data_IF_392522936267
#
_entry.id   IF_392522936267
#
_cell.length_a   1.000
_cell.length_b   1.000
_cell.length_c   1.000
_cell.angle_alpha   90.00
_cell.angle_beta   90.00
_cell.angle_gamma   90.00
#
_symmetry.space_group_name_H-M   'P 1'
#
loop_
_entity.id
_entity.type
_entity.pdbx_description
1 polymer ?
#
# COMPACT_ATOMS: atom_id res chain seq x y z
N UNK A 1 0.76 16.05 0.25
CA UNK A 1 0.06 14.93 0.19
C UNK A 1 -1.06 15.62 -0.09
N UNK A 2 -2.49 15.09 -0.81
CA UNK A 2 -3.59 15.89 -0.86
C UNK A 2 -4.31 15.76 0.50
N UNK A 3 -5.35 16.49 0.77
CA UNK A 3 -5.96 17.03 1.85
C UNK A 3 -6.36 16.06 2.47
N UNK A 4 -7.31 14.69 1.75
CA UNK A 4 -8.42 14.38 2.16
C UNK A 4 -7.21 13.14 3.47
N UNK A 5 -5.91 12.96 2.29
CA UNK A 5 -5.32 11.66 3.35
C UNK A 5 -4.76 12.32 4.73
N UNK A 6 -4.07 13.42 4.49
CA UNK A 6 -3.49 14.31 5.35
C UNK A 6 -4.15 14.38 6.82
N UNK A 7 -5.46 14.92 6.50
CA UNK A 7 -6.46 14.78 7.38
C UNK A 7 -6.58 13.30 8.04
N UNK A 8 -6.51 12.34 7.59
CA UNK A 8 -7.07 10.54 7.94
C UNK A 8 -5.52 10.29 8.83
N UNK A 9 -4.47 10.84 8.17
CA UNK A 9 -3.14 10.60 9.12
C UNK A 9 -3.18 11.53 10.79
N UNK A 10 -3.94 12.78 10.30
CA UNK A 10 -3.74 13.05 11.68
C UNK A 10 -4.95 12.78 12.84
N UNK A 11 -6.01 12.24 12.08
CA UNK A 11 -7.00 11.67 12.97
C UNK A 11 -6.24 10.57 13.91
N UNK A 12 -5.29 9.93 13.34
CA UNK A 12 -4.38 9.12 13.68
C UNK A 12 -3.37 9.00 14.18
N UNK A 13 -3.43 10.36 14.54
CA UNK A 13 -2.14 11.07 15.26
C UNK A 13 -0.80 10.67 15.05
N UNK A 14 -0.39 10.02 13.27
CA UNK A 14 0.67 9.15 13.13
C UNK A 14 1.52 10.62 12.02
N UNK A 15 2.98 10.62 12.52
CA UNK A 15 3.29 11.78 11.84
C UNK A 15 4.65 11.02 10.58
N UNK A 16 4.73 9.71 11.13
CA UNK A 16 5.71 8.23 10.08
C UNK A 16 4.69 7.74 9.46
N UNK A 17 5.50 7.51 8.39
CA UNK A 17 4.42 6.51 7.40
C UNK A 17 5.73 5.56 6.74
N UNK A 18 5.29 4.43 6.64
CA UNK A 18 6.04 3.21 6.26
C UNK A 18 5.72 3.08 4.52
N UNK A 19 6.75 3.31 3.60
CA UNK A 19 6.55 3.20 2.58
C UNK A 19 7.33 1.81 2.08
N UNK A 20 6.68 1.46 0.87
CA UNK A 20 6.94 -0.13 0.34
C UNK A 20 6.72 -0.20 -1.31
N UNK A 21 7.51 -0.81 -1.61
CA UNK A 21 7.06 -1.42 -2.99
C UNK A 21 5.51 -2.70 -2.67
N UNK A 22 5.08 -2.42 -3.62
CA UNK A 22 3.80 -3.01 -3.68
C UNK A 22 4.07 -4.98 -3.95
N UNK A 23 3.59 -5.69 -3.54
CA UNK A 23 4.27 -6.97 -3.71
C UNK A 23 3.62 -7.72 -5.04
N UNK A 24 2.52 -7.08 -5.94
CA UNK A 24 1.92 -7.11 -7.12
C UNK A 24 1.71 -6.22 -8.27
N UNK A 25 1.70 -4.99 -7.63
CA UNK A 25 1.71 -3.98 -8.53
C UNK A 25 2.57 -2.79 -8.98
N UNK A 26 2.81 -2.36 -9.57
CA UNK A 26 3.79 -1.41 -10.42
C UNK A 26 3.44 -0.08 -9.24
N UNK A 27 3.18 -0.28 -8.01
CA UNK A 27 3.23 1.24 -7.40
C UNK A 27 3.78 1.16 -6.08
N UNK A 28 3.65 2.09 -5.24
CA UNK A 28 4.15 1.98 -3.94
C UNK A 28 2.99 2.06 -3.17
N UNK A 29 3.03 1.41 -1.84
CA UNK A 29 2.41 2.04 -0.43
C UNK A 29 2.50 2.37 0.01
N UNK A 30 1.90 3.38 1.02
CA UNK A 30 2.17 4.05 2.28
C UNK A 30 1.24 3.78 3.71
N UNK A 31 1.94 3.36 4.07
CA UNK A 31 1.14 2.35 5.40
C UNK A 31 1.61 3.39 6.95
N UNK A 32 0.24 4.24 7.14
CA UNK A 32 0.60 4.67 8.93
C UNK A 32 1.29 3.65 9.72
N UNK A 33 2.32 3.74 10.42
CA UNK A 33 2.53 3.38 11.33
C UNK A 33 1.87 1.87 12.02
N UNK A 34 0.92 2.74 12.26
CA UNK A 34 0.04 1.17 13.35
C UNK A 34 -0.11 0.30 12.07
N UNK A 35 -0.61 0.66 11.22
CA UNK A 35 -1.12 -0.36 10.03
C UNK A 35 -0.13 -1.36 9.85
N UNK A 36 0.94 -0.52 9.48
CA UNK A 36 2.10 -1.29 8.83
C UNK A 36 2.68 -2.19 9.95
N UNK A 37 2.82 -2.36 11.33
CA UNK A 37 2.77 -3.02 12.45
C UNK A 37 1.95 -3.75 12.66
N UNK A 38 0.49 -4.00 12.31
CA UNK A 38 -0.04 -4.79 12.63
C UNK A 38 -0.34 -5.22 11.34
N UNK A 39 -0.47 -5.53 10.58
CA UNK A 39 0.49 -6.06 9.12
C UNK A 39 1.32 -7.10 9.05
N UNK A 40 2.52 -6.69 9.70
CA UNK A 40 3.56 -7.27 10.59
C UNK A 40 3.23 -8.05 10.90
N UNK A 41 2.80 -7.93 12.22
CA UNK A 41 2.86 -8.95 13.59
C UNK A 41 1.29 -10.03 12.60
N UNK A 42 0.69 -10.06 12.22
CA UNK A 42 -0.40 -11.16 11.23
C UNK A 42 0.63 -11.80 10.51
N UNK A 43 1.69 -11.05 9.38
CA UNK A 43 2.27 -11.61 9.34
C UNK A 43 3.18 -13.16 9.92
N UNK A 44 4.24 -12.69 11.00
CA UNK A 44 4.38 -13.30 11.76
C UNK A 44 4.13 -14.27 12.68
N UNK A 45 2.74 -14.05 13.08
CA UNK A 45 1.67 -14.77 13.48
C UNK A 45 1.46 -16.32 12.63
N UNK A 46 1.73 -16.47 11.67
CA UNK A 46 1.54 -17.62 10.64
C UNK A 46 3.14 -18.01 9.93
N UNK A 47 3.85 -17.48 10.56
CA UNK A 47 5.12 -17.73 10.41
C UNK A 47 6.31 -18.82 11.45
N UNK A 48 6.69 -19.87 11.28
CA UNK A 48 7.59 -20.59 12.23
C UNK A 48 8.94 -20.07 12.07
N UNK A 49 9.33 -19.65 13.19
CA UNK A 49 10.75 -18.86 13.66
C UNK A 49 11.69 -19.69 13.15
N UNK A 50 11.09 -21.04 13.34
CA UNK A 50 12.53 -22.77 13.11
C UNK A 50 12.34 -22.86 11.99
N UNK A 51 11.64 -22.19 11.01
CA UNK A 51 11.88 -23.10 9.54
C UNK A 51 12.55 -21.48 8.67
N UNK A 52 13.92 -22.65 8.47
CA UNK A 52 14.95 -21.07 7.07
C UNK A 52 14.06 -20.73 6.48
N UNK A 53 13.05 -21.48 5.70
CA UNK A 53 12.29 -20.53 4.40
C UNK A 53 11.67 -19.77 5.21
N UNK A 54 10.89 -19.42 5.95
CA UNK A 54 9.91 -18.99 6.34
C UNK A 54 10.58 -17.58 6.86
N UNK A 55 12.15 -17.85 7.58
CA UNK A 55 12.98 -16.68 7.80
C UNK A 55 13.33 -15.43 6.45
N UNK A 56 13.54 -16.73 5.48
CA UNK A 56 13.36 -16.10 4.21
C UNK A 56 12.60 -14.76 4.12
N UNK A 57 11.04 -15.34 4.07
CA UNK A 57 9.78 -14.82 3.76
C UNK A 57 9.97 -13.19 4.75
N UNK A 58 9.98 -13.64 5.92
CA UNK A 58 10.03 -12.87 6.60
C UNK A 58 11.26 -11.76 6.27
N UNK A 59 12.08 -11.59 6.23
CA UNK A 59 13.46 -11.18 5.72
C UNK A 59 13.66 -10.45 4.10
N UNK A 60 12.65 -10.70 3.58
CA UNK A 60 12.12 -10.02 1.95
C UNK A 60 11.50 -9.43 2.54
N UNK A 61 10.40 -9.87 3.08
CA UNK A 61 9.25 -8.61 3.63
C UNK A 61 9.34 -7.62 4.13
N UNK A 62 10.35 -7.67 4.81
CA UNK A 62 10.76 -6.39 5.79
C UNK A 62 11.97 -5.66 5.15
N UNK A 63 13.17 -5.79 4.23
CA UNK A 63 14.17 -5.47 3.81
C UNK A 63 14.37 -4.33 3.15
N UNK A 64 13.21 -4.17 2.40
CA UNK A 64 12.96 -3.03 1.58
C UNK A 64 11.69 -2.30 1.96
N UNK A 65 11.96 -1.30 3.44
CA UNK A 65 10.98 -0.23 3.45
C UNK A 65 11.92 0.80 3.87
N UNK A 66 11.15 1.86 3.83
CA UNK A 66 11.52 3.15 4.05
C UNK A 66 10.76 3.97 5.35
N UNK A 67 11.25 4.40 6.20
CA UNK A 67 10.25 5.35 7.08
C UNK A 67 10.78 6.94 6.49
N UNK A 68 9.04 7.36 6.54
CA UNK A 68 8.93 8.43 6.06
C UNK A 68 8.25 9.70 7.07
N UNK A 69 8.94 10.47 7.43
CA UNK A 69 8.48 11.85 8.52
C UNK A 69 7.54 12.54 7.26
N UNK A 70 6.15 13.03 7.78
CA UNK A 70 5.53 13.94 6.83
C UNK A 70 5.81 15.32 7.78
N UNK A 71 6.10 16.40 7.16
CA UNK A 71 6.52 18.00 7.36
C UNK A 71 4.88 18.45 7.90
N UNK A 72 5.01 19.51 8.65
CA UNK A 72 3.64 20.32 8.78
C UNK A 72 3.03 20.86 8.15
N UNK A 73 3.37 20.97 6.58
CA UNK A 73 2.70 21.42 5.53
C UNK A 73 2.47 19.90 4.55
N UNK A 74 2.53 18.92 5.21
CA UNK A 74 1.88 17.40 4.44
C UNK A 74 3.10 16.96 3.65
N UNK A 75 4.06 17.18 3.61
CA UNK A 75 5.23 17.28 2.28
C UNK A 75 5.83 16.09 3.34
N UNK A 76 6.18 15.24 2.25
CA UNK A 76 7.05 13.82 2.24
C UNK A 76 7.93 13.48 1.04
N UNK A 77 9.65 13.18 1.25
CA UNK A 77 10.22 13.25 0.51
C UNK A 77 10.30 11.66 0.15
N UNK A 78 10.23 11.00 -0.73
CA UNK A 78 9.63 10.13 -1.61
C UNK A 78 11.66 9.16 -1.80
N UNK A 79 12.16 8.49 -1.60
CA UNK A 79 13.41 8.23 -2.19
C UNK A 79 13.64 8.22 -3.64
N UNK A 80 14.27 8.46 -4.37
CA UNK A 80 14.30 8.06 -5.79
C UNK A 80 14.49 6.81 -6.03
N UNK A 81 15.13 6.08 -5.58
CA UNK A 81 15.04 4.62 -5.63
C UNK A 81 13.58 3.79 -5.80
N UNK A 82 12.64 4.22 -4.64
CA UNK A 82 11.21 4.15 -4.94
C UNK A 82 10.28 4.67 -6.01
N UNK A 83 10.72 5.54 -6.11
CA UNK A 83 10.30 6.32 -7.96
C UNK A 83 10.79 5.53 -8.90
N UNK A 84 11.67 5.25 -9.05
CA UNK A 84 12.32 4.01 -9.89
C UNK A 84 11.18 2.77 -10.31
N UNK A 85 11.28 2.29 -9.08
CA UNK A 85 10.46 0.99 -9.00
C UNK A 85 9.54 1.19 -9.09
N UNK A 86 8.29 1.98 -9.16
CA UNK A 86 7.28 2.53 -9.24
C UNK A 86 6.77 2.95 -10.89
N UNK A 87 7.92 3.15 -11.98
CA UNK A 87 7.81 3.75 -12.88
C UNK A 87 7.37 5.29 -12.57
N UNK A 88 7.95 6.00 -11.93
CA UNK A 88 7.43 6.93 -11.45
C UNK A 88 8.15 8.64 -12.22
N UNK A 89 7.76 8.93 -13.26
CA UNK A 89 9.05 10.03 -13.44
C UNK A 89 8.28 11.33 -13.61
N UNK A 90 7.69 11.78 -13.45
CA UNK A 90 6.53 13.14 -13.12
C UNK A 90 5.42 13.10 -12.19
N UNK A 91 4.30 13.05 -12.65
CA UNK A 91 3.15 13.38 -12.27
C UNK A 91 2.44 11.30 -11.01
N UNK A 92 2.32 12.01 -9.51
CA UNK A 92 2.01 10.54 -8.96
C UNK A 92 0.20 11.28 -8.73
N UNK A 93 -0.46 9.84 -8.43
CA UNK A 93 -1.53 9.48 -8.05
C UNK A 93 -1.56 8.50 -7.59
N UNK A 94 -2.78 9.54 -5.96
CA UNK A 94 -2.53 8.38 -4.75
C UNK A 94 -3.67 7.93 -4.80
N UNK A 95 -4.29 6.84 -4.43
CA UNK A 95 -5.44 5.78 -4.17
C UNK A 95 -5.23 4.96 -3.03
N UNK A 96 -6.41 5.80 -2.48
CA UNK A 96 -6.97 5.59 -0.60
C UNK A 96 -7.53 3.92 -0.97
N UNK A 97 -6.76 2.96 -0.48
CA UNK A 97 -6.91 1.66 -0.40
C UNK A 97 -7.19 1.66 1.34
N UNK A 98 -8.62 2.01 1.96
CA UNK A 98 -9.06 1.79 3.27
C UNK A 98 -8.04 2.18 4.11
N UNK A 99 -7.61 1.66 4.85
CA UNK A 99 -5.85 2.02 5.84
C UNK A 99 -4.87 2.26 5.04
N UNK A 100 -4.62 2.52 4.19
CA UNK A 100 -2.84 2.52 3.47
C UNK A 100 -3.38 3.59 2.06
N UNK A 101 -2.68 3.98 1.66
CA UNK A 101 -2.39 4.82 0.27
C UNK A 101 -1.34 4.47 -1.02
N UNK A 102 -1.75 3.82 -1.93
CA UNK A 102 -0.94 3.46 -3.00
C UNK A 102 -0.71 4.99 -3.52
N UNK A 103 0.63 4.53 -4.20
CA UNK A 103 1.28 6.26 -4.87
C UNK A 103 1.83 4.95 -6.41
N UNK A 104 1.04 5.88 -7.12
CA UNK A 104 1.15 5.39 -8.19
C UNK A 104 1.55 6.45 -9.40
N UNK A 105 2.29 6.08 -10.46
CA UNK A 105 2.46 6.50 -11.61
C UNK A 105 1.15 7.27 -12.72
N UNK A 106 1.11 8.50 -12.31
CA UNK A 106 -0.50 9.10 -13.25
C UNK A 106 -0.92 8.17 -14.15
N UNK A 107 0.56 8.25 -15.29
CA UNK A 107 0.24 7.65 -16.79
C UNK A 107 -0.49 6.10 -16.58
N UNK A 108 0.12 5.32 -15.49
CA UNK A 108 -0.56 3.72 -15.51
C UNK A 108 -2.12 3.76 -14.82
N UNK A 109 -2.46 4.79 -14.46
CA UNK A 109 -3.68 5.00 -13.93
C UNK A 109 -5.11 5.80 -14.82
N UNK A 110 -4.26 6.25 -16.35
CA UNK A 110 -4.93 6.71 -17.60
C UNK A 110 -5.86 5.68 -17.43
N UNK A 111 -5.46 4.72 -17.85
CA UNK A 111 -6.57 3.44 -18.51
C UNK A 111 -6.86 2.68 -17.00
N UNK A 112 -8.32 2.07 -17.38
CA UNK A 112 -8.67 1.13 -15.90
C UNK A 112 -7.66 0.24 -15.82
N UNK A 113 -7.76 -0.33 -14.24
CA UNK A 113 -6.88 -1.45 -14.30
C UNK A 113 -7.69 -3.02 -14.77
N UNK A 114 -8.43 -2.63 -14.61
CA UNK A 114 -9.84 -4.14 -15.46
C UNK A 114 -10.69 -3.80 -16.29
N UNK A 115 -10.75 -4.48 -17.22
CA UNK A 115 -11.59 -4.09 -18.49
C UNK A 115 -12.89 -3.38 -17.56
N UNK A 116 -13.86 -2.93 -18.19
CA UNK A 116 -14.79 -2.27 -17.28
C UNK A 116 -16.02 -3.55 -17.59
N UNK A 117 -15.96 -4.45 -18.64
CA UNK A 117 -16.96 -5.42 -18.30
C UNK A 117 -16.47 -6.48 -17.50
N UNK A 118 -15.14 -6.89 -17.73
CA UNK A 118 -14.85 -7.76 -16.26
C UNK A 118 -15.00 -7.05 -14.84
N UNK A 119 -14.76 -5.84 -14.96
CA UNK A 119 -14.93 -5.27 -13.32
C UNK A 119 -16.37 -5.47 -12.96
N UNK A 120 -17.21 -5.39 -13.70
CA UNK A 120 -18.81 -5.39 -13.08
C UNK A 120 -18.93 -6.55 -12.94
N UNK A 121 -18.68 -7.81 -14.04
CA UNK A 121 -18.83 -9.18 -13.66
C UNK A 121 -18.40 -9.49 -12.66
N UNK A 122 -16.96 -9.69 -12.24
CA UNK A 122 -16.31 -9.55 -10.87
C UNK A 122 -16.86 -9.06 -9.84
N UNK A 123 -17.49 -7.71 -9.29
CA UNK A 123 -17.52 -6.87 -8.52
C UNK A 123 -19.36 -7.84 -8.91
N UNK A 124 -19.81 -8.01 -9.42
CA UNK A 124 -21.28 -8.82 -9.13
C UNK A 124 -21.12 -9.99 -8.64
N UNK A 125 -19.98 -10.61 -8.95
CA UNK A 125 -19.57 -12.05 -8.51
C UNK A 125 -19.23 -12.40 -7.26
N UNK A 126 -18.25 -10.70 -6.17
CA UNK A 126 -18.16 -11.10 -4.63
C UNK A 126 -19.26 -10.35 -4.62
N UNK A 127 -19.80 -9.51 -5.07
CA UNK A 127 -21.35 -8.79 -3.92
C UNK A 127 -22.49 -10.43 -3.76
N UNK A 128 -23.02 -11.16 -4.82
CA UNK A 128 -23.72 -12.36 -4.78
C UNK A 128 -23.14 -13.74 -3.93
N UNK A 129 -21.69 -13.70 -3.69
CA UNK A 129 -21.26 -15.03 -2.92
C UNK A 129 -21.17 -14.29 -1.59
N UNK A 130 -20.77 -12.82 -1.70
CA UNK A 130 -21.23 -12.89 0.11
C UNK A 130 -22.62 -12.60 0.92
N UNK A 131 -23.28 -12.97 -0.28
CA UNK A 131 -24.56 -13.46 0.60
C UNK A 131 -24.83 -14.41 0.23
N UNK A 132 -24.06 -15.80 0.43
CA UNK A 132 -23.89 -16.77 0.22
C UNK A 132 -23.72 -17.34 1.74
N UNK A 133 -23.20 -16.51 2.63
CA UNK A 133 -22.04 -17.11 3.46
C UNK A 133 -23.19 -17.21 5.03
N UNK A 134 -25.04 -16.73 4.44
CA UNK A 134 -25.92 -17.13 5.52
C UNK A 134 -26.74 -18.41 5.64
#
# INVERSE_FOLDING_TARGET
MPMPFRKLLQENAEERMILKKDLYQTCLVLYPESIWNNELQELKSRLNKWDPKHQLILRQYVSDVEILSIDINGRMLIPKRYLEMASIQNDIRFIGMDDKIEVWAKNLTDQPFMHPKDFSEALKNVMTKENNYE
#
